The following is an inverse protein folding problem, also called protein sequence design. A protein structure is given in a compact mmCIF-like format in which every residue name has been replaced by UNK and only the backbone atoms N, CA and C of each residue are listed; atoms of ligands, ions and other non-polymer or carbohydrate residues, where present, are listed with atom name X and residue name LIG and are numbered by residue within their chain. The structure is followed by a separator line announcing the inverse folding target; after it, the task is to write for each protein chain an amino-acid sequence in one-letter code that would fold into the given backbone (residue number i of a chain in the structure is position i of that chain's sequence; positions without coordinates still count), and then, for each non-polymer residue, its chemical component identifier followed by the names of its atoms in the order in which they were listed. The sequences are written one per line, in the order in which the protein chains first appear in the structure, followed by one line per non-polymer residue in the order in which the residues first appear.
data_IF_919410128848
#
_entry.id   IF_919410128848
#
_cell.length_a   1.000
_cell.length_b   1.000
_cell.length_c   1.000
_cell.angle_alpha   90.00
_cell.angle_beta   90.00
_cell.angle_gamma   90.00
#
_symmetry.space_group_name_H-M   'P 1'
#
loop_
_entity.id
_entity.type
_entity.pdbx_description
1 polymer ?
#
# COMPACT_ATOMS: atom_id res chain seq x y z
N UNK A 1 -23.65 -3.10 -10.39
CA UNK A 1 -23.72 -2.88 -9.59
C UNK A 1 -22.82 -3.17 -9.23
N UNK A 2 -22.46 -3.56 -8.45
CA UNK A 2 -21.77 -4.03 -8.28
C UNK A 2 -22.43 -5.18 -7.02
N UNK A 3 -23.29 -5.50 -7.54
CA UNK A 3 -24.22 -6.62 -7.32
C UNK A 3 -22.99 -7.99 -6.75
N UNK A 4 -22.33 -8.11 -7.46
CA UNK A 4 -21.71 -9.58 -7.13
C UNK A 4 -20.70 -8.92 -6.40
N UNK A 5 -20.63 -8.13 -5.51
CA UNK A 5 -19.23 -7.22 -4.96
C UNK A 5 -19.85 -8.07 -3.24
N UNK A 6 -18.39 -8.87 -3.26
CA UNK A 6 -18.83 -9.30 -1.67
C UNK A 6 -17.58 -8.87 -0.74
N UNK A 7 -17.77 -9.34 0.45
CA UNK A 7 -17.11 -8.25 1.29
C UNK A 7 -15.88 -8.89 1.03
N UNK A 8 -15.37 -9.95 1.14
CA UNK A 8 -14.03 -10.20 1.36
C UNK A 8 -13.72 -9.98 -0.55
N UNK A 9 -13.95 -9.82 -1.30
CA UNK A 9 -13.68 -9.77 -2.75
C UNK A 9 -13.26 -8.01 -2.87
N UNK A 10 -14.30 -7.26 -2.12
CA UNK A 10 -14.14 -5.83 -1.72
C UNK A 10 -12.83 -5.58 -0.99
N UNK A 11 -12.65 -6.61 0.11
CA UNK A 11 -11.56 -6.31 1.05
C UNK A 11 -10.13 -6.95 0.15
N UNK A 12 -9.99 -7.65 -1.23
CA UNK A 12 -8.85 -8.13 -1.93
C UNK A 12 -8.72 -7.00 -2.50
N UNK A 13 -9.48 -6.42 -3.37
CA UNK A 13 -9.91 -5.42 -4.47
C UNK A 13 -8.93 -4.15 -3.82
N UNK A 14 -9.09 -3.45 -2.59
CA UNK A 14 -9.28 -2.40 -1.69
C UNK A 14 -7.29 -3.17 -1.62
N UNK A 15 -7.06 -3.94 -0.84
CA UNK A 15 -5.57 -4.03 -0.39
C UNK A 15 -4.98 -4.20 -1.68
N UNK A 16 -5.65 -4.74 -2.75
CA UNK A 16 -4.67 -4.80 -4.14
C UNK A 16 -3.95 -3.47 -4.47
N UNK A 17 -5.22 -2.52 -4.69
CA UNK A 17 -4.69 -0.97 -4.81
C UNK A 17 -3.98 -0.01 -4.02
N UNK A 18 -4.49 -0.77 -2.87
CA UNK A 18 -3.70 0.10 -1.54
C UNK A 18 -1.87 -0.40 -2.21
N UNK A 19 -1.75 -1.70 -2.19
CA UNK A 19 -0.22 -1.91 -2.47
C UNK A 19 0.36 -1.26 -3.78
N UNK A 20 -0.64 -1.40 -4.63
CA UNK A 20 0.04 -0.11 -5.96
C UNK A 20 -0.10 0.92 -5.88
N UNK A 21 -0.96 1.80 -4.61
CA UNK A 21 -0.74 3.00 -4.48
C UNK A 21 0.93 3.08 -3.80
N UNK A 22 1.16 2.55 -3.12
CA UNK A 22 1.90 2.08 -1.80
C UNK A 22 3.24 1.96 -2.74
N UNK A 23 3.17 1.06 -3.57
CA UNK A 23 4.88 1.14 -4.57
C UNK A 23 5.15 2.54 -5.47
N UNK A 24 3.79 2.81 -5.85
CA UNK A 24 4.00 3.92 -6.19
C UNK A 24 4.74 5.28 -5.49
N UNK A 25 4.03 5.18 -4.74
CA UNK A 25 4.85 6.26 -3.63
C UNK A 25 6.17 5.85 -3.23
N UNK A 26 6.66 5.27 -2.75
CA UNK A 26 7.79 4.78 -2.74
C UNK A 26 8.48 4.45 -3.31
N UNK A 27 8.25 4.18 -4.77
CA UNK A 27 9.33 4.45 -5.51
C UNK A 27 9.46 6.10 -5.93
N UNK A 28 8.56 6.59 -6.01
CA UNK A 28 8.62 8.38 -6.11
C UNK A 28 9.53 8.74 -5.22
N UNK A 29 9.20 8.64 -3.62
CA UNK A 29 10.11 8.43 -2.36
C UNK A 29 11.75 8.21 -2.75
N UNK A 30 11.86 6.89 -3.11
CA UNK A 30 13.09 6.98 -3.38
C UNK A 30 14.01 7.66 -4.49
N UNK A 31 13.35 8.18 -5.51
CA UNK A 31 14.00 8.38 -6.74
C UNK A 31 13.95 10.30 -6.21
N UNK A 32 13.69 10.97 -4.97
CA UNK A 32 13.65 12.35 -5.17
C UNK A 32 14.48 12.17 -4.00
N UNK A 33 14.89 10.95 -3.07
CA UNK A 33 15.85 11.07 -2.28
C UNK A 33 17.13 10.99 -3.23
N UNK A 34 16.98 10.50 -4.57
CA UNK A 34 18.72 10.33 -5.59
C UNK A 34 18.96 11.51 -5.59
N UNK A 35 17.89 12.49 -5.74
CA UNK A 35 18.13 13.81 -6.53
C UNK A 35 18.00 14.94 -6.21
N UNK A 36 18.00 14.65 -4.68
CA UNK A 36 18.32 15.77 -3.94
C UNK A 36 18.93 14.98 -2.18
N UNK A 37 20.21 14.51 -2.55
CA UNK A 37 20.91 14.00 -1.64
C UNK A 37 21.33 15.20 -0.42
N UNK A 38 21.43 16.27 -0.72
CA UNK A 38 22.35 17.36 -0.45
C UNK A 38 21.41 17.79 0.66
N UNK A 39 19.88 18.10 0.93
CA UNK A 39 19.17 18.80 1.84
C UNK A 39 18.31 17.64 2.66
N UNK A 40 19.39 17.76 3.87
CA UNK A 40 18.34 16.98 4.93
C UNK A 40 17.54 16.82 5.21
N UNK A 41 16.71 18.01 5.26
CA UNK A 41 15.30 18.37 5.33
C UNK A 41 14.64 17.26 4.67
N UNK A 42 14.80 17.73 3.53
CA UNK A 42 13.69 16.63 2.31
C UNK A 42 14.04 15.33 2.66
N UNK A 43 15.66 14.73 3.25
CA UNK A 43 15.62 13.55 3.43
C UNK A 43 14.77 12.94 5.18
N UNK A 44 14.86 13.63 5.69
CA UNK A 44 13.73 13.60 6.75
C UNK A 44 12.25 13.28 6.09
N UNK A 45 12.12 14.02 5.67
CA UNK A 45 10.70 14.16 5.12
C UNK A 45 10.15 13.04 4.46
N UNK A 46 11.01 12.40 3.49
CA UNK A 46 10.86 11.24 2.71
C UNK A 46 11.06 9.88 3.55
N UNK A 47 11.94 10.26 4.50
CA UNK A 47 12.16 8.65 5.33
C UNK A 47 11.26 8.86 5.70
N UNK A 48 9.78 9.90 6.47
CA UNK A 48 8.67 9.61 7.20
C UNK A 48 7.45 9.47 6.13
N UNK A 49 8.00 9.84 4.57
CA UNK A 49 6.49 8.86 4.15
C UNK A 49 6.83 7.51 3.73
N UNK A 50 8.35 7.15 3.63
CA UNK A 50 8.35 5.80 3.31
C UNK A 50 7.86 4.45 4.66
N UNK A 51 8.35 5.37 5.72
CA UNK A 51 7.72 4.27 6.78
C UNK A 51 6.22 4.88 7.18
N UNK A 52 5.25 5.61 6.89
CA UNK A 52 4.18 5.40 6.78
C UNK A 52 3.62 4.82 5.88
N UNK A 53 4.39 4.67 4.32
CA UNK A 53 4.23 4.10 3.86
C UNK A 53 3.80 2.42 3.22
N UNK A 54 5.02 2.13 4.11
CA UNK A 54 5.35 0.82 4.40
C UNK A 54 4.21 0.35 5.69
N UNK A 55 3.84 0.98 6.67
CA UNK A 55 3.19 0.86 7.10
C UNK A 55 1.36 0.55 7.05
N UNK A 56 1.13 1.75 5.85
CA UNK A 56 0.24 1.34 5.23
C UNK A 56 -0.25 -0.58 4.08
N UNK A 57 1.15 -0.20 3.51
CA UNK A 57 1.71 -1.77 2.88
C UNK A 57 1.29 -2.91 4.19
N UNK A 58 1.14 -3.03 4.82
CA UNK A 58 1.52 -4.10 6.01
C UNK A 58 -0.01 -4.25 6.45
N UNK A 59 -0.72 -2.88 6.36
CA UNK A 59 -2.30 -3.14 6.40
C UNK A 59 -2.93 -3.28 5.49
N UNK A 60 -2.34 -3.24 4.59
CA UNK A 60 -2.77 -3.72 3.22
C UNK A 60 -3.02 -5.32 3.08
N UNK A 61 -1.46 -6.09 3.21
CA UNK A 61 -1.70 -7.21 3.50
C UNK A 61 -2.57 -8.01 4.56
N UNK A 62 -2.31 -7.57 5.46
CA UNK A 62 -3.34 -7.98 6.53
C UNK A 62 -4.90 -8.28 6.06
N UNK A 63 -4.98 -6.83 5.26
CA UNK A 63 -6.69 -6.90 4.52
C UNK A 63 -6.67 -8.32 3.86
N UNK A 64 -5.73 -8.42 3.08
CA UNK A 64 -5.89 -9.44 1.95
C UNK A 64 -5.72 -10.97 2.79
N UNK A 65 -5.03 -11.02 3.96
CA UNK A 65 -5.13 -11.97 4.65
C UNK A 65 -6.64 -12.22 5.12
N UNK A 66 -7.29 -11.27 5.70
CA UNK A 66 -8.38 -11.03 6.30
C UNK A 66 -9.90 -12.00 4.90
N UNK A 67 -9.53 -11.32 3.88
CA UNK A 67 -10.59 -11.42 3.05
C UNK A 67 -10.28 -12.89 2.20
N UNK A 68 -8.94 -13.13 2.85
CA UNK A 68 -8.68 -14.99 2.39
C UNK A 68 -9.97 -15.97 3.44
N UNK A 69 -9.25 -15.35 4.61
CA UNK A 69 -10.02 -15.80 6.15
C UNK A 69 -11.84 -15.85 5.84
N UNK A 70 -12.23 -14.58 5.15
CA UNK A 70 -13.69 -14.72 5.00
C UNK A 70 -14.07 -15.58 4.55
N UNK A 71 -13.27 -16.18 3.80
CA UNK A 71 -13.85 -17.79 2.89
C UNK A 71 -14.12 -17.66 1.58
N UNK A 72 -13.08 -16.46 1.10
CA UNK A 72 -12.85 -16.45 -0.21
C UNK A 72 -11.96 -17.85 -0.98
N UNK A 73 -13.04 -18.28 -1.17
CA UNK A 73 -11.97 -19.46 -1.92
C UNK A 73 -11.08 -19.34 -3.04
N UNK A 74 -10.65 -18.96 -2.94
CA UNK A 74 -9.67 -18.86 -3.80
C UNK A 74 -9.99 -18.45 -4.64
N UNK A 75 -10.93 -18.75 -4.69
CA UNK A 75 -10.70 -18.32 -5.73
C UNK A 75 -10.74 -17.48 -6.03
#
# INVERSE_FOLDING_TARGET
MMADATPSRTLRDAAHELNNLCSTILGFAALAEEMDQENSAIAAYLNEIKLSTEGVAAIARRLRELSMELGTPMG
#
